data_IF_183057569051
#
_entry.id   IF_183057569051
#
_cell.length_a   1.000
_cell.length_b   1.000
_cell.length_c   1.000
_cell.angle_alpha   90.00
_cell.angle_beta   90.00
_cell.angle_gamma   90.00
#
_symmetry.space_group_name_H-M   'P 1'
#
loop_
_entity.id
_entity.type
_entity.pdbx_description
1 polymer ?
#
# COMPACT_ATOMS: atom_id res chain seq x y z
N UNK A 1 100.74 -10.10 -3.61
CA UNK A 1 99.57 -9.99 -4.68
C UNK A 1 98.34 -10.16 -4.05
N UNK A 2 97.86 -9.00 -4.23
CA UNK A 2 96.30 -9.20 -4.08
C UNK A 2 95.84 -8.46 -2.63
N UNK A 3 95.72 -6.71 -2.82
CA UNK A 3 94.91 -6.48 -2.86
C UNK A 3 93.67 -6.31 -2.33
N UNK A 4 93.17 -5.42 -1.14
CA UNK A 4 92.46 -4.39 -1.31
C UNK A 4 91.18 -4.12 -1.29
N UNK A 5 90.57 -3.25 -0.12
CA UNK A 5 89.06 -2.59 -0.38
C UNK A 5 87.91 -3.31 0.90
N UNK A 6 87.57 -2.38 1.60
CA UNK A 6 86.14 -2.59 3.14
C UNK A 6 85.14 -2.20 1.68
N UNK A 7 83.70 -2.51 2.89
CA UNK A 7 82.97 -1.66 2.44
C UNK A 7 82.05 -1.75 3.89
N UNK A 8 82.13 -0.27 3.97
CA UNK A 8 80.96 0.35 4.93
C UNK A 8 79.64 -0.33 4.09
N UNK A 9 78.75 -1.01 5.19
CA UNK A 9 77.12 -1.51 5.04
C UNK A 9 76.37 -0.43 5.84
N UNK A 10 76.13 0.42 4.95
CA UNK A 10 74.52 1.49 5.22
C UNK A 10 73.33 0.52 6.38
N UNK A 11 73.14 1.72 7.42
CA UNK A 11 71.92 1.28 8.05
C UNK A 11 70.77 1.71 6.81
N UNK A 12 69.99 1.34 6.73
CA UNK A 12 68.44 1.78 5.87
C UNK A 12 67.00 1.32 7.03
N UNK A 13 66.71 2.20 7.57
CA UNK A 13 65.75 2.55 8.47
C UNK A 13 64.86 2.68 7.89
N UNK A 14 63.86 1.45 7.39
CA UNK A 14 62.62 1.66 6.27
C UNK A 14 61.74 2.29 7.23
N UNK A 15 61.94 3.92 7.53
CA UNK A 15 59.82 4.40 7.61
C UNK A 15 58.98 4.15 6.80
N UNK A 16 57.89 3.05 7.33
CA UNK A 16 56.80 2.65 6.75
C UNK A 16 55.81 3.94 7.18
N UNK A 17 55.84 4.59 6.04
CA UNK A 17 54.88 5.82 6.61
C UNK A 17 53.53 5.21 6.38
N UNK A 18 53.06 4.58 7.42
CA UNK A 18 51.26 4.53 7.26
C UNK A 18 50.40 5.54 6.94
N UNK A 19 50.04 6.16 5.49
CA UNK A 19 48.95 6.71 5.14
C UNK A 19 47.62 6.15 5.40
N UNK A 20 47.11 6.55 6.57
CA UNK A 20 45.82 6.28 6.70
C UNK A 20 44.79 7.50 5.86
N UNK A 21 44.85 6.60 4.76
CA UNK A 21 43.64 7.64 4.15
C UNK A 21 42.35 7.67 4.82
N UNK A 22 41.95 8.46 5.21
CA UNK A 22 40.95 9.01 6.31
C UNK A 22 39.84 9.10 5.11
N UNK A 23 39.15 8.24 5.00
CA UNK A 23 38.09 8.18 3.95
C UNK A 23 37.10 9.28 4.38
N UNK A 24 37.01 10.32 4.07
CA UNK A 24 35.73 10.58 4.64
C UNK A 24 34.28 10.61 3.65
N UNK A 25 34.24 9.60 3.95
CA UNK A 25 32.59 9.36 3.94
C UNK A 25 31.70 10.68 3.84
N UNK A 26 31.13 10.90 2.77
CA UNK A 26 30.71 12.00 2.83
C UNK A 26 28.88 11.31 3.54
N UNK A 27 28.47 12.67 4.58
CA UNK A 27 27.31 12.52 4.77
C UNK A 27 26.06 11.98 4.54
N UNK A 28 25.95 10.49 4.13
CA UNK A 28 24.86 10.58 3.41
C UNK A 28 23.55 10.58 3.80
N UNK A 29 22.75 11.68 2.74
CA UNK A 29 21.74 12.59 2.53
C UNK A 29 20.40 11.32 2.45
N UNK A 30 19.61 11.95 3.70
CA UNK A 30 17.92 11.53 2.99
C UNK A 30 17.79 11.43 2.00
N UNK A 31 16.91 10.24 1.19
CA UNK A 31 16.12 10.03 -0.01
C UNK A 31 15.07 11.47 -0.10
N UNK A 32 14.35 11.54 -1.16
CA UNK A 32 13.75 12.34 -1.27
C UNK A 32 12.44 12.06 -1.03
N UNK A 33 11.69 12.94 -0.43
CA UNK A 33 10.08 12.52 -0.06
C UNK A 33 9.16 12.62 -1.39
N UNK A 34 8.35 12.25 -1.58
CA UNK A 34 7.09 11.76 -2.09
C UNK A 34 5.91 12.56 -1.87
N UNK A 35 5.17 13.35 -3.22
CA UNK A 35 3.77 13.69 -2.39
C UNK A 35 2.92 13.47 -4.20
N UNK A 36 1.94 12.44 -3.50
CA UNK A 36 1.11 12.33 -4.77
C UNK A 36 -0.60 12.26 -4.11
N UNK A 37 -1.47 12.66 -5.02
CA UNK A 37 -2.95 13.75 -4.69
C UNK A 37 -3.51 13.22 -6.23
N UNK A 38 -4.67 12.85 -6.03
CA UNK A 38 -6.22 13.21 -7.24
C UNK A 38 -6.70 13.77 -6.46
N UNK A 39 -8.01 14.72 -6.46
CA UNK A 39 -8.28 15.16 -7.85
C UNK A 39 -6.80 15.87 -8.41
N UNK A 40 -6.42 16.40 -9.81
CA UNK A 40 -7.38 15.52 -11.14
C UNK A 40 -7.27 14.20 -11.05
N UNK A 41 -7.59 13.35 -11.82
CA UNK A 41 -7.61 11.83 -11.85
C UNK A 41 -6.85 12.12 -13.63
N UNK A 42 -5.38 11.79 -13.67
CA UNK A 42 -4.69 12.40 -14.66
C UNK A 42 -3.83 10.94 -14.63
N UNK A 43 -2.79 10.89 -15.95
CA UNK A 43 -1.89 10.15 -16.25
C UNK A 43 -1.09 9.64 -15.37
N UNK A 44 -1.00 10.07 -14.14
CA UNK A 44 0.22 9.19 -13.44
C UNK A 44 -0.11 8.31 -12.46
N UNK A 45 -1.76 7.64 -13.01
CA UNK A 45 -1.99 6.85 -12.27
C UNK A 45 -2.45 5.85 -13.53
N UNK A 46 -2.52 4.41 -13.01
CA UNK A 46 -2.38 3.34 -14.03
C UNK A 46 -3.80 2.61 -13.62
N UNK A 47 -4.55 2.46 -14.13
CA UNK A 47 -5.76 1.10 -13.86
C UNK A 47 -5.31 -0.10 -14.44
N UNK A 48 -5.27 -1.72 -13.45
CA UNK A 48 -4.59 -2.49 -13.84
C UNK A 48 -5.60 -3.31 -13.82
N UNK A 49 -5.79 -4.76 -14.75
CA UNK A 49 -7.04 -5.63 -14.21
C UNK A 49 -5.72 -6.99 -14.73
N UNK A 50 -6.76 -8.15 -14.52
CA UNK A 50 -6.28 -9.71 -15.30
C UNK A 50 -6.41 -9.72 -16.66
N UNK A 51 -4.79 -9.48 -17.57
CA UNK A 51 -5.36 -9.50 -18.90
C UNK A 51 -5.81 -11.06 -19.26
N UNK A 52 -6.22 -11.84 -18.42
CA UNK A 52 -6.68 -13.26 -18.89
C UNK A 52 -8.10 -13.02 -18.85
N UNK A 53 -8.82 -11.88 -18.08
CA UNK A 53 -10.10 -11.20 -18.12
C UNK A 53 -10.71 -10.65 -19.36
N UNK A 54 -9.74 -10.14 -20.33
CA UNK A 54 -10.21 -9.76 -20.93
C UNK A 54 -10.80 -8.50 -21.22
N UNK A 55 -10.99 -7.97 -19.78
CA UNK A 55 -11.91 -6.12 -19.88
C UNK A 55 -11.21 -4.93 -20.44
N UNK A 56 -11.62 -4.17 -20.92
CA UNK A 56 -10.49 -2.69 -20.86
C UNK A 56 -11.10 -1.99 -19.68
N UNK A 57 -10.16 -1.77 -19.25
CA UNK A 57 -9.53 -0.74 -18.10
C UNK A 57 -10.57 0.49 -18.44
N UNK A 58 -10.28 0.80 -19.31
CA UNK A 58 -11.30 2.64 -19.24
C UNK A 58 -12.96 2.19 -18.95
N UNK A 59 -12.84 1.02 -18.87
CA UNK A 59 -14.85 0.65 -17.99
C UNK A 59 -14.25 0.52 -16.83
N UNK A 60 -13.15 0.26 -16.35
CA UNK A 60 -13.22 -0.37 -14.84
C UNK A 60 -13.02 0.94 -13.72
N UNK A 61 -11.82 2.07 -14.77
CA UNK A 61 -11.55 2.82 -13.23
C UNK A 61 -11.57 3.96 -14.03
N UNK A 62 -13.08 4.91 -14.32
CA UNK A 62 -13.53 5.89 -15.03
C UNK A 62 -13.62 7.23 -14.50
N UNK A 63 -13.45 8.21 -14.36
CA UNK A 63 -13.67 9.94 -13.89
C UNK A 63 -15.06 9.99 -14.07
N UNK A 64 -15.61 10.00 -12.67
CA UNK A 64 -16.79 10.70 -12.25
C UNK A 64 -17.01 11.91 -12.31
N UNK A 65 -17.99 12.72 -12.45
CA UNK A 65 -17.50 14.41 -12.62
C UNK A 65 -18.71 15.26 -11.78
N UNK A 66 -19.48 14.33 -11.07
CA UNK A 66 -20.41 15.02 -10.16
C UNK A 66 -21.32 13.95 -9.74
N UNK A 67 -19.88 14.23 -8.07
CA UNK A 67 -18.63 14.62 -8.02
C UNK A 67 -17.78 14.21 -8.44
N UNK A 68 -16.92 14.81 -9.04
CA UNK A 68 -15.20 14.53 -9.03
C UNK A 68 -15.11 13.03 -8.19
N UNK A 69 -14.92 12.13 -9.12
CA UNK A 69 -14.29 11.16 -8.15
C UNK A 69 -13.73 9.89 -9.04
N UNK A 70 -12.78 8.93 -8.44
CA UNK A 70 -12.57 7.61 -9.16
C UNK A 70 -13.92 6.54 -9.14
N UNK A 71 -14.43 6.16 -10.23
CA UNK A 71 -15.73 5.49 -9.84
C UNK A 71 -15.21 3.52 -10.23
N UNK A 72 -14.92 2.80 -9.64
CA UNK A 72 -14.78 1.87 -9.78
C UNK A 72 -16.39 0.63 -10.00
N UNK A 73 -16.29 0.11 -10.98
CA UNK A 73 -17.16 -0.81 -11.54
C UNK A 73 -17.37 -1.57 -12.73
N UNK A 74 -17.67 -2.03 -12.89
CA UNK A 74 -18.14 -3.24 -14.31
C UNK A 74 -19.42 -3.24 -14.86
N UNK A 75 -19.86 -3.53 -15.82
CA UNK A 75 -21.06 -3.94 -16.63
C UNK A 75 -21.71 -5.10 -16.04
N UNK A 76 -20.59 -6.51 -16.39
CA UNK A 76 -20.93 -7.41 -17.30
C UNK A 76 -20.31 -8.29 -15.69
N UNK A 77 -18.82 -8.54 -15.37
CA UNK A 77 -18.21 -9.33 -14.33
C UNK A 77 -18.07 -8.42 -12.66
N UNK A 78 -17.74 -9.41 -11.64
CA UNK A 78 -17.12 -9.00 -10.91
C UNK A 78 -15.77 -9.09 -10.93
N UNK A 79 -14.46 -8.13 -11.46
CA UNK A 79 -13.37 -7.99 -11.71
C UNK A 79 -12.35 -7.46 -10.58
N UNK A 80 -11.51 -8.10 -10.20
CA UNK A 80 -9.93 -7.64 -9.51
C UNK A 80 -9.46 -6.33 -10.31
N UNK A 81 -9.62 -5.51 -9.82
CA UNK A 81 -8.58 -3.72 -10.18
C UNK A 81 -7.48 -3.42 -9.76
N UNK A 82 -6.79 -2.55 -10.18
CA UNK A 82 -5.74 -1.39 -8.99
C UNK A 82 -5.69 -0.73 -9.89
N UNK A 83 -5.87 0.78 -9.24
CA UNK A 83 -5.43 1.72 -9.37
C UNK A 83 -4.39 2.71 -8.58
N UNK A 84 -3.02 2.94 -9.35
CA UNK A 84 -1.91 3.26 -8.51
C UNK A 84 -1.11 4.35 -9.21
N UNK A 85 -0.57 4.46 -8.49
CA UNK A 85 0.48 5.93 -8.89
C UNK A 85 1.47 5.12 -9.31
N UNK A 86 1.72 5.42 -11.28
CA UNK A 86 2.54 5.22 -11.61
C UNK A 86 4.10 4.64 -11.72
N UNK A 87 4.62 5.53 -10.78
CA UNK A 87 5.91 5.65 -11.05
C UNK A 87 6.05 4.98 -9.39
N UNK A 88 7.35 3.89 -9.07
CA UNK A 88 7.52 3.61 -7.85
C UNK A 88 7.87 4.18 -7.19
N UNK A 89 7.40 3.87 -5.87
CA UNK A 89 7.93 5.31 -4.49
C UNK A 89 8.85 4.13 -3.69
N UNK A 90 10.50 5.17 -3.51
CA UNK A 90 11.06 4.63 -2.19
C UNK A 90 10.57 4.43 -0.91
N UNK A 91 10.28 3.25 -0.38
CA UNK A 91 9.65 2.99 0.96
C UNK A 91 11.19 2.90 1.77
N UNK A 92 11.87 2.41 1.62
CA UNK A 92 12.97 1.69 2.25
C UNK A 92 14.48 1.72 1.33
N UNK A 93 15.31 1.87 2.04
CA UNK A 93 16.85 1.69 1.30
C UNK A 93 17.44 1.20 2.13
N UNK A 94 18.33 -0.45 1.49
CA UNK A 94 19.27 -0.95 2.03
C UNK A 94 20.50 -0.38 2.58
N UNK A 95 20.94 -0.29 3.71
CA UNK A 95 22.32 0.21 3.85
C UNK A 95 22.40 1.85 4.42
N UNK A 96 20.95 2.39 4.62
CA UNK A 96 20.77 3.51 4.58
C UNK A 96 20.12 3.76 6.40
N UNK A 97 20.94 4.80 6.91
CA UNK A 97 20.62 5.18 7.63
C UNK A 97 19.34 5.87 8.09
N UNK A 98 18.41 6.24 7.22
CA UNK A 98 17.39 6.94 6.65
C UNK A 98 16.19 5.90 6.66
N UNK A 99 15.05 6.00 7.38
CA UNK A 99 13.71 5.19 6.92
C UNK A 99 12.49 6.01 6.76
N UNK A 100 11.51 5.80 5.87
CA UNK A 100 10.50 6.31 5.39
C UNK A 100 9.30 6.20 6.38
N UNK A 101 9.02 7.27 7.14
CA UNK A 101 7.53 7.07 6.97
C UNK A 101 6.20 7.64 6.53
N UNK A 102 5.08 7.62 6.65
CA UNK A 102 3.92 7.75 5.32
C UNK A 102 2.60 8.54 5.94
N UNK A 103 2.12 9.17 5.28
CA UNK A 103 0.60 9.18 5.65
C UNK A 103 -0.16 9.44 4.28
N UNK A 104 -1.14 8.58 4.34
CA UNK A 104 -2.68 8.40 3.31
C UNK A 104 -3.65 9.25 4.26
N UNK A 105 -4.27 9.62 3.09
CA UNK A 105 -5.91 10.09 3.09
C UNK A 105 -6.82 10.16 1.98
N UNK A 106 -7.78 9.24 1.92
CA UNK A 106 -8.66 9.15 0.97
C UNK A 106 -9.88 9.53 1.80
N UNK A 107 -11.09 9.61 0.39
CA UNK A 107 -12.17 9.51 0.87
C UNK A 107 -13.01 8.62 -0.22
N UNK A 108 -13.79 7.52 0.70
CA UNK A 108 -14.72 6.46 -0.16
C UNK A 108 -15.70 6.97 0.15
N UNK A 109 -16.72 6.11 -0.74
CA UNK A 109 -17.94 5.54 -0.18
C UNK A 109 -18.67 4.17 -1.15
N UNK A 110 -19.04 3.41 -0.69
CA UNK A 110 -19.56 2.32 -1.24
C UNK A 110 -21.09 2.70 -1.77
N UNK A 111 -21.41 2.91 -2.92
CA UNK A 111 -23.14 3.48 -3.73
C UNK A 111 -23.10 2.28 -3.68
N UNK A 112 -24.99 1.90 -3.68
CA UNK A 112 -26.04 0.92 -4.43
C UNK A 112 -26.49 1.47 -5.54
N UNK A 113 -26.70 0.72 -6.06
CA UNK A 113 -27.95 0.55 -7.39
C UNK A 113 -29.29 0.85 -6.89
N UNK A 114 -30.06 1.91 -7.57
CA UNK A 114 -31.09 2.01 -7.43
C UNK A 114 -32.09 0.47 -7.96
N UNK A 115 -30.98 -0.47 -8.45
CA UNK A 115 -31.83 -1.63 -9.42
C UNK A 115 -31.95 -2.90 -8.26
N UNK A 116 -31.07 -3.19 -7.32
CA UNK A 116 -30.32 -4.28 -6.55
C UNK A 116 -30.40 -4.03 -5.42
N UNK A 117 -30.91 -5.02 -4.45
CA UNK A 117 -30.84 -4.75 -3.35
C UNK A 117 -29.42 -4.83 -2.58
N UNK A 118 -29.67 -4.41 -1.31
CA UNK A 118 -28.06 -3.71 -0.53
C UNK A 118 -27.34 -5.13 -0.33
N UNK A 119 -28.27 -6.24 -0.54
CA UNK A 119 -27.40 -7.58 -0.30
C UNK A 119 -26.98 -7.88 -1.07
N UNK A 120 -27.11 -7.62 -2.26
CA UNK A 120 -25.76 -7.90 -3.63
C UNK A 120 -24.48 -7.23 -3.84
N UNK A 121 -24.86 -5.84 -2.78
CA UNK A 121 -23.44 -5.35 -3.16
C UNK A 121 -22.63 -5.83 -1.82
N UNK A 122 -22.56 -7.01 -1.32
CA UNK A 122 -22.16 -7.55 0.38
C UNK A 122 -21.99 -9.02 0.03
N UNK A 123 -22.35 -9.22 -1.29
CA UNK A 123 -21.86 -10.81 -2.01
C UNK A 123 -20.60 -10.94 -2.07
N UNK A 124 -19.65 -9.84 -1.61
CA UNK A 124 -18.24 -10.06 -1.47
C UNK A 124 -17.38 -8.71 -2.56
N UNK A 125 -15.93 -9.07 -1.87
CA UNK A 125 -15.28 -7.11 -2.41
C UNK A 125 -15.33 -5.96 -1.32
N UNK A 126 -14.76 -5.13 -1.67
CA UNK A 126 -14.25 -3.89 -1.18
C UNK A 126 -13.37 -3.39 -1.89
N UNK A 127 -12.65 -2.62 -0.91
CA UNK A 127 -10.98 -2.42 -1.58
C UNK A 127 -10.33 -1.66 -0.23
N UNK A 128 -9.12 -1.92 -0.85
CA UNK A 128 -7.66 -1.57 -0.41
C UNK A 128 -6.97 -0.29 -0.66
N UNK A 129 -6.35 0.48 0.00
CA UNK A 129 -5.20 1.45 0.00
C UNK A 129 -3.73 0.50 0.13
N UNK A 130 -3.27 0.12 -0.89
CA UNK A 130 -1.99 -1.10 -1.14
C UNK A 130 -1.00 -0.62 -1.16
N UNK A 131 -0.17 -1.25 -0.77
CA UNK A 131 1.50 -1.08 -1.02
C UNK A 131 1.83 -2.14 -1.82
N UNK A 132 1.81 -2.29 -3.23
CA UNK A 132 2.61 -3.19 -3.91
C UNK A 132 3.91 -3.75 -4.93
N UNK A 133 4.61 -5.21 -4.88
CA UNK A 133 5.57 -5.13 -5.43
C UNK A 133 5.61 -4.55 -6.87
N UNK A 134 4.06 -4.48 -7.63
CA UNK A 134 4.43 -4.38 -9.29
C UNK A 134 2.92 -3.31 -9.47
N UNK A 135 2.80 -2.90 -10.87
CA UNK A 135 1.08 -2.72 -10.84
C UNK A 135 0.38 -3.90 -11.60
N UNK A 136 0.71 -4.78 -11.90
CA UNK A 136 0.11 -5.99 -12.35
C UNK A 136 -0.88 -6.79 -11.50
N UNK A 137 -2.16 -7.04 -11.99
CA UNK A 137 -3.18 -8.02 -11.53
C UNK A 137 -3.21 -9.49 -12.11
N UNK A 138 -2.35 -10.32 -11.48
CA UNK A 138 -2.43 -11.95 -11.47
C UNK A 138 -3.29 -12.11 -10.95
N UNK A 139 -3.96 -13.81 -11.37
CA UNK A 139 -4.13 -14.98 -11.02
C UNK A 139 -4.38 -14.25 -9.56
N UNK A 140 -5.07 -13.57 -9.20
CA UNK A 140 -5.69 -12.69 -7.53
C UNK A 140 -7.47 -13.70 -7.65
N UNK A 141 -6.84 -14.56 -6.19
CA UNK A 141 -8.14 -15.32 -5.97
C UNK A 141 -9.46 -14.16 -5.48
N UNK A 142 -10.67 -14.63 -5.11
CA UNK A 142 -11.87 -13.59 -5.41
C UNK A 142 -12.05 -12.38 -3.90
N UNK A 143 -11.49 -13.01 -3.17
CA UNK A 143 -11.03 -12.40 -1.66
C UNK A 143 -9.55 -11.41 -1.91
N UNK A 144 -8.97 -11.75 -2.64
CA UNK A 144 -7.48 -10.13 -2.95
C UNK A 144 -7.54 -8.80 -3.37
N UNK A 145 -9.11 -8.86 -3.34
CA UNK A 145 -9.26 -7.35 -4.18
C UNK A 145 -7.75 -6.97 -5.66
N UNK A 146 -7.25 -8.21 -5.73
CA UNK A 146 -6.28 -7.80 -7.03
C UNK A 146 -5.13 -8.03 -6.54
N UNK A 147 -4.90 -8.31 -4.75
CA UNK A 147 -3.66 -7.61 -4.48
C UNK A 147 -2.66 -8.98 -4.83
N UNK A 148 -2.75 -10.19 -4.79
CA UNK A 148 -1.73 -11.26 -4.85
C UNK A 148 -2.62 -12.88 -4.84
N UNK A 149 -2.16 -13.54 -6.00
CA UNK A 149 -2.41 -15.02 -5.64
C UNK A 149 -2.80 -15.31 -4.29
N UNK A 150 -3.70 -16.00 -3.54
CA UNK A 150 -4.04 -16.55 -2.31
C UNK A 150 -5.06 -18.10 -2.71
N UNK A 151 -3.93 -18.48 -1.37
CA UNK A 151 -4.63 -20.23 -0.93
C UNK A 151 -6.33 -19.70 -0.26
N UNK A 152 -7.59 -19.95 -0.90
CA UNK A 152 -8.86 -19.98 -0.53
C UNK A 152 -8.91 -20.82 0.74
N UNK A 153 -8.13 -21.71 1.19
CA UNK A 153 -8.55 -21.89 2.56
C UNK A 153 -7.77 -21.63 3.62
N UNK A 154 -7.04 -20.54 3.41
CA UNK A 154 -6.09 -19.63 4.75
C UNK A 154 -6.23 -18.39 4.59
N UNK A 155 -6.64 -18.06 3.54
CA UNK A 155 -5.97 -16.28 3.00
C UNK A 155 -4.53 -16.07 2.75
N UNK A 156 -4.15 -17.03 2.73
CA UNK A 156 -2.23 -16.52 2.45
C UNK A 156 -1.65 -16.29 1.29
N UNK A 157 -0.96 -15.52 0.81
CA UNK A 157 -0.15 -16.18 -0.45
C UNK A 157 0.30 -16.64 -0.86
N UNK A 158 -0.02 -17.64 -2.24
CA UNK A 158 0.75 -18.84 -2.66
C UNK A 158 2.34 -17.94 -2.91
N UNK A 159 2.53 -16.59 -2.64
CA UNK A 159 4.06 -16.27 -2.68
C UNK A 159 4.91 -16.42 -1.45
N UNK A 160 4.16 -16.25 -0.72
CA UNK A 160 4.62 -16.27 0.85
C UNK A 160 5.42 -14.95 0.97
N UNK A 161 6.54 -14.95 1.99
CA UNK A 161 7.56 -13.89 1.77
C UNK A 161 8.13 -13.43 0.60
N UNK A 162 7.50 -13.73 -0.75
CA UNK A 162 8.13 -12.92 -2.16
C UNK A 162 6.70 -12.05 -2.57
N UNK A 163 5.47 -12.22 -1.57
CA UNK A 163 4.48 -11.60 -2.35
C UNK A 163 4.75 -9.84 -2.24
N UNK A 164 5.06 -9.55 -0.93
CA UNK A 164 5.69 -8.05 -0.78
C UNK A 164 4.61 -7.25 -0.99
N UNK A 165 3.42 -7.08 -0.29
CA UNK A 165 2.42 -6.39 -0.42
C UNK A 165 1.72 -6.36 1.53
N UNK A 166 1.80 -5.00 1.37
CA UNK A 166 1.21 -4.68 2.70
C UNK A 166 -0.34 -3.83 1.91
N UNK A 167 -1.46 -3.74 2.65
CA UNK A 167 -2.45 -3.33 2.61
C UNK A 167 -3.82 -2.85 3.70
N UNK A 168 -4.44 -1.54 3.84
CA UNK A 168 -5.12 -0.95 4.48
C UNK A 168 -6.81 -1.53 3.86
N UNK A 169 -7.48 -2.42 4.01
CA UNK A 169 -8.60 -2.82 3.39
C UNK A 169 -9.69 -2.29 4.45
N UNK A 170 -10.95 -2.16 3.37
CA UNK A 170 -12.24 -1.62 3.93
C UNK A 170 -13.34 -2.81 3.03
N UNK A 171 -13.11 -3.88 3.62
CA UNK A 171 -13.91 -5.25 3.52
C UNK A 171 -15.66 -4.86 3.89
N UNK A 172 -16.73 -4.99 2.94
CA UNK A 172 -17.95 -5.30 2.86
C UNK A 172 -18.34 -6.12 2.66
N UNK A 173 -17.90 -6.99 2.82
CA UNK A 173 -18.39 -8.43 2.49
C UNK A 173 -19.15 -9.24 3.78
N UNK A 174 -20.51 -9.95 3.16
CA UNK A 174 -20.92 -10.44 4.21
C UNK A 174 -20.79 -11.70 4.04
N UNK A 175 -20.00 -11.88 3.00
CA UNK A 175 -19.88 -13.17 2.70
C UNK A 175 -18.34 -14.11 2.53
N UNK A 176 -17.82 -14.51 3.00
CA UNK A 176 -16.12 -14.94 3.67
C UNK A 176 -16.56 -16.72 3.98
N UNK A 177 -16.60 -17.62 2.73
CA UNK A 177 -16.71 -18.90 3.45
C UNK A 177 -15.62 -20.09 3.82
N UNK A 178 -14.24 -19.43 3.70
CA UNK A 178 -13.47 -19.99 4.52
C UNK A 178 -12.89 -19.52 6.07
N UNK A 179 -13.52 -18.78 6.17
CA UNK A 179 -13.68 -18.44 7.92
C UNK A 179 -11.99 -17.44 8.05
N UNK A 180 -11.41 -16.63 6.75
CA UNK A 180 -10.59 -16.06 7.70
C UNK A 180 -10.39 -14.93 8.13
N UNK A 181 -12.05 -14.31 7.28
CA UNK A 181 -12.23 -13.06 7.65
C UNK A 181 -14.09 -12.71 8.35
N UNK A 182 -13.91 -11.85 9.08
CA UNK A 182 -15.92 -11.36 9.44
C UNK A 182 -16.34 -11.59 8.48
N UNK A 183 -17.61 -12.00 8.49
CA UNK A 183 -18.59 -12.09 7.62
C UNK A 183 -19.63 -10.91 8.05
N UNK A 184 -18.77 -9.39 8.49
CA UNK A 184 -19.55 -8.23 8.48
C UNK A 184 -18.37 -7.56 7.93
N UNK A 185 -19.25 -6.07 7.51
CA UNK A 185 -18.26 -5.13 7.12
C UNK A 185 -17.18 -4.38 8.23
N UNK A 186 -15.76 -4.70 7.16
CA UNK A 186 -15.04 -4.34 8.25
C UNK A 186 -13.41 -3.17 7.92
N UNK A 187 -12.88 -2.82 8.85
CA UNK A 187 -11.28 -2.55 7.89
C UNK A 187 -10.13 -3.48 8.49
N UNK A 188 -9.28 -3.96 7.68
CA UNK A 188 -8.36 -4.47 8.27
C UNK A 188 -7.16 -4.36 7.74
N UNK A 189 -5.95 -4.85 8.26
CA UNK A 189 -4.37 -4.59 8.08
C UNK A 189 -4.14 -6.03 7.34
N UNK A 190 -3.72 -5.81 6.10
CA UNK A 190 -3.00 -7.19 5.68
C UNK A 190 -1.72 -7.33 5.30
N UNK A 191 -1.30 -8.34 5.76
CA UNK A 191 0.44 -7.89 5.24
C UNK A 191 0.45 -9.55 4.82
N UNK A 192 0.91 -10.01 3.83
CA UNK A 192 1.08 -10.82 2.84
C UNK A 192 0.45 -11.96 2.56
N UNK A 193 -1.37 -11.43 3.42
CA UNK A 193 -2.26 -12.15 3.45
C UNK A 193 -3.64 -11.39 3.24
N UNK A 194 -4.46 -11.92 2.64
CA UNK A 194 -5.95 -11.42 2.74
C UNK A 194 -6.72 -11.52 4.35
N UNK A 195 -6.19 -12.73 5.60
CA UNK A 195 -6.42 -12.64 6.83
C UNK A 195 -5.91 -11.45 7.31
N UNK A 196 -6.63 -10.16 7.88
CA UNK A 196 -5.98 -9.74 8.14
C UNK A 196 -5.36 -9.90 9.78
N UNK A 197 -4.14 -8.86 9.94
CA UNK A 197 -3.41 -9.40 11.18
C UNK A 197 -4.04 -8.21 12.48
N UNK A 198 -4.69 -7.22 11.58
CA UNK A 198 -5.47 -6.78 12.88
C UNK A 198 -7.04 -5.95 12.10
N UNK A 199 -8.22 -6.15 12.45
CA UNK A 199 -9.26 -6.27 11.87
C UNK A 199 -10.08 -5.24 13.05
N UNK A 200 -11.09 -4.63 12.85
CA UNK A 200 -12.30 -3.88 13.48
C UNK A 200 -13.64 -3.91 12.60
N UNK A 201 -14.59 -4.18 12.97
CA UNK A 201 -15.93 -3.76 12.67
C UNK A 201 -16.39 -2.19 12.01
N UNK A 202 -16.48 -1.98 10.88
CA UNK A 202 -16.99 -0.81 10.34
C UNK A 202 -18.35 0.13 10.86
N UNK A 203 -18.87 -0.97 11.43
CA UNK A 203 -20.39 -0.36 11.81
C UNK A 203 -21.52 -1.59 10.74
N UNK A 204 -22.54 -1.09 11.73
CA UNK A 204 -23.88 -1.57 10.58
C UNK A 204 -23.72 -1.17 8.77
N UNK A 205 -24.06 -2.26 8.29
CA UNK A 205 -23.89 -2.23 7.28
C UNK A 205 -24.78 -1.27 6.35
N UNK A 206 -26.04 -0.91 6.69
CA UNK A 206 -27.21 -0.01 6.28
C UNK A 206 -26.62 1.40 6.85
N UNK A 207 -25.40 1.44 7.46
CA UNK A 207 -24.65 2.97 7.89
C UNK A 207 -23.62 2.55 6.87
N UNK A 208 -22.94 1.81 6.47
CA UNK A 208 -21.69 1.83 5.64
C UNK A 208 -21.87 2.05 4.07
N UNK A 209 -22.96 1.48 3.53
CA UNK A 209 -23.81 1.68 2.26
C UNK A 209 -24.54 3.47 1.99
N UNK A 210 -23.92 4.02 1.38
CA UNK A 210 -24.45 5.84 0.82
C UNK A 210 -23.82 6.20 1.83
N UNK A 211 -22.61 6.29 2.67
CA UNK A 211 -22.19 6.52 3.56
C UNK A 211 -20.83 7.21 3.09
N UNK A 212 -20.58 8.25 3.26
CA UNK A 212 -19.07 8.83 2.53
C UNK A 212 -17.70 8.14 4.28
N UNK A 213 -16.67 7.49 3.44
CA UNK A 213 -15.73 7.50 4.97
C UNK A 213 -14.43 8.05 4.49
N UNK A 214 -14.16 8.93 5.43
CA UNK A 214 -13.02 9.60 5.70
C UNK A 214 -11.62 8.35 6.16
N UNK A 215 -10.74 7.99 5.50
CA UNK A 215 -9.56 7.20 6.02
C UNK A 215 -8.12 7.99 6.00
N UNK A 216 -7.37 7.90 7.23
CA UNK A 216 -6.21 8.67 7.64
C UNK A 216 -5.50 7.61 7.52
N UNK A 217 -4.29 7.49 7.04
CA UNK A 217 -3.55 6.16 7.46
C UNK A 217 -2.29 6.83 7.63
N UNK A 218 -1.38 6.61 9.09
CA UNK A 218 -0.38 7.04 9.85
C UNK A 218 0.66 6.13 10.11
N UNK A 219 1.61 5.86 9.17
CA UNK A 219 2.79 4.77 9.58
C UNK A 219 4.22 5.83 9.99
N UNK A 220 4.52 5.27 11.64
CA UNK A 220 6.07 5.93 11.91
C UNK A 220 7.10 4.68 11.59
N UNK A 221 7.92 4.90 10.64
CA UNK A 221 8.78 3.94 10.51
C UNK A 221 9.84 4.21 11.95
N UNK A 222 10.26 4.40 12.65
CA UNK A 222 11.15 4.45 13.48
C UNK A 222 10.59 3.87 14.77
N UNK A 223 9.17 4.11 14.92
CA UNK A 223 8.33 3.09 16.22
C UNK A 223 8.11 1.68 15.66
N UNK A 224 8.01 1.60 13.41
CA UNK A 224 7.65 0.60 12.89
C UNK A 224 6.26 -0.07 13.30
N UNK A 225 4.94 1.75 13.65
CA UNK A 225 3.88 1.44 14.28
C UNK A 225 2.87 1.73 12.81
N UNK A 226 1.58 1.39 12.41
CA UNK A 226 0.75 2.07 11.65
C UNK A 226 0.00 2.18 12.41
N UNK A 227 -1.07 3.78 12.41
CA UNK A 227 -2.46 3.87 12.84
C UNK A 227 -3.04 4.26 11.70
N UNK A 228 -4.62 3.68 12.22
CA UNK A 228 -5.74 3.99 10.87
C UNK A 228 -6.61 4.93 11.91
N UNK A 229 -6.98 5.22 11.26
CA UNK A 229 -8.53 6.53 11.74
C UNK A 229 -9.50 6.72 10.44
N UNK A 230 -10.53 6.55 10.77
CA UNK A 230 -12.00 6.23 10.28
C UNK A 230 -12.64 7.83 10.49
N UNK A 231 -13.94 7.88 9.57
CA UNK A 231 -14.86 8.94 10.58
C UNK A 231 -15.68 8.57 9.22
N UNK A 232 -16.46 8.47 9.53
CA UNK A 232 -18.23 8.29 8.99
C UNK A 232 -19.14 9.50 8.74
N UNK A 233 -19.33 9.50 7.75
CA UNK A 233 -20.47 11.01 7.73
C UNK A 233 -21.59 10.23 6.30
N UNK A 234 -22.51 11.42 6.12
CA UNK A 234 -23.22 11.45 5.06
C UNK A 234 -22.88 11.48 3.61
N UNK A 235 -23.50 11.11 2.44
CA UNK A 235 -22.46 11.57 1.48
C UNK A 235 -22.31 12.75 0.89
N UNK A 236 -23.26 13.98 1.39
CA UNK A 236 -23.14 15.22 1.01
C UNK A 236 -22.19 15.72 1.75
N UNK A 237 -22.07 15.15 2.61
CA UNK A 237 -21.12 15.74 3.57
C UNK A 237 -19.00 15.69 3.58
N UNK A 238 -18.77 16.52 4.23
CA UNK A 238 -16.97 16.31 4.61
C UNK A 238 -16.65 15.32 5.83
N UNK A 239 -15.85 14.18 5.17
CA UNK A 239 -15.03 13.67 6.94
C UNK A 239 -14.00 14.58 7.16
N UNK A 240 -14.39 14.81 8.40
CA UNK A 240 -12.99 15.74 9.00
C UNK A 240 -12.16 14.39 10.11
N UNK A 241 -10.81 14.81 9.71
CA UNK A 241 -9.75 14.32 10.51
C UNK A 241 -9.95 14.13 12.02
N UNK A 242 -10.43 15.57 12.77
CA UNK A 242 -10.24 15.64 14.42
C UNK A 242 -11.37 14.83 14.61
N UNK A 243 -12.79 14.67 14.06
CA UNK A 243 -13.33 13.56 14.91
C UNK A 243 -13.24 12.57 14.39
N UNK A 244 -12.27 11.71 13.81
CA UNK A 244 -11.72 9.98 13.54
C UNK A 244 -11.78 9.67 14.49
N UNK A 245 -12.03 8.52 14.84
CA UNK A 245 -11.64 7.65 15.54
C UNK A 245 -10.73 6.76 15.07
N UNK A 246 -9.75 5.98 16.24
CA UNK A 246 -9.08 5.10 15.66
C UNK A 246 -9.42 3.64 15.40
N UNK A 247 -9.23 3.23 14.16
CA UNK A 247 -9.83 1.62 13.85
C UNK A 247 -8.53 0.64 14.05
N UNK A 248 -7.25 1.06 13.49
CA UNK A 248 -6.49 0.48 13.94
C UNK A 248 -5.35 0.67 14.57
N UNK A 249 -4.49 0.37 15.19
CA UNK A 249 -3.13 0.48 15.80
C UNK A 249 -2.58 -0.59 16.13
N UNK A 250 -1.18 -1.32 14.97
CA UNK A 250 -0.23 -1.89 15.25
C UNK A 250 1.17 -1.69 15.11
N UNK A 251 1.96 -2.46 15.92
CA UNK A 251 3.27 -1.97 15.99
C UNK A 251 3.67 -3.34 15.55
N UNK A 252 5.40 -3.30 14.84
CA UNK A 252 5.21 -4.41 14.57
C UNK A 252 5.38 -4.38 12.86
N UNK A 253 5.23 -3.51 11.92
CA UNK A 253 5.16 -3.65 11.03
C UNK A 253 6.35 -2.69 10.17
N UNK A 254 7.36 -3.79 10.07
CA UNK A 254 8.87 -3.37 9.44
C UNK A 254 8.64 -3.73 7.57
N UNK A 255 8.61 -2.38 7.17
CA UNK A 255 8.14 -2.13 5.75
C UNK A 255 9.37 -2.68 4.72
N UNK A 256 11.00 -2.66 5.41
CA UNK A 256 11.92 -3.34 4.74
C UNK A 256 11.51 -4.70 4.85
N UNK A 257 10.95 -5.21 5.36
CA UNK A 257 10.50 -6.59 5.56
C UNK A 257 9.28 -7.30 4.58
N UNK A 258 8.76 -6.37 4.55
CA UNK A 258 7.29 -6.55 4.47
C UNK A 258 6.88 -5.94 2.33
N UNK A 259 7.16 -5.11 2.09
CA UNK A 259 7.44 -5.03 1.10
C UNK A 259 8.40 -4.44 0.01
N UNK A 260 8.63 -3.98 -1.16
CA UNK A 260 10.12 -3.42 -1.89
C UNK A 260 10.16 -2.49 -1.90
N UNK A 261 11.70 -2.13 -1.63
CA UNK A 261 12.55 -0.53 -1.42
C UNK A 261 11.70 0.39 -2.45
N UNK A 262 11.28 -0.01 -3.62
CA UNK A 262 10.50 1.00 -4.65
C UNK A 262 8.89 -0.01 -4.90
N UNK A 263 8.15 0.49 -4.16
CA UNK A 263 6.73 -0.14 -4.45
C UNK A 263 5.94 0.89 -4.89
N UNK A 264 4.82 0.47 -5.29
CA UNK A 264 3.78 0.66 -5.89
C UNK A 264 2.45 1.36 -5.10
N UNK A 265 1.96 2.62 -4.97
CA UNK A 265 0.83 2.92 -3.75
C UNK A 265 -0.56 3.23 -4.55
N UNK A 266 -1.46 3.05 -4.62
CA UNK A 266 -2.72 3.37 -4.60
C UNK A 266 -3.90 2.51 -3.97
N UNK A 267 -5.02 2.43 -5.00
CA UNK A 267 -6.11 1.37 -4.49
C UNK A 267 -5.98 -0.23 -5.44
N UNK A 268 -6.85 -1.43 -4.40
CA UNK A 268 -6.29 -2.65 -4.67
C UNK A 268 -7.88 -2.56 -4.72
N UNK A 269 -9.11 -3.33 -5.58
CA UNK A 269 -10.37 -3.34 -5.62
C UNK A 269 -10.78 -4.78 -5.90
N UNK A 270 -12.33 -5.73 -5.71
CA UNK A 270 -12.70 -6.38 -6.08
C UNK A 270 -14.32 -5.50 -6.53
N UNK A 271 -14.09 -4.94 -8.08
CA UNK A 271 -15.15 -3.96 -8.09
C UNK A 271 -16.48 -4.94 -8.41
N UNK A 272 -17.43 -4.09 -7.93
CA UNK A 272 -18.86 -4.49 -8.36
C UNK A 272 -19.11 -4.59 -9.83
N UNK A 273 -20.33 -5.78 -9.97
CA UNK A 273 -21.14 -5.33 -10.94
C UNK A 273 -21.81 -4.09 -11.00
N UNK A 274 -21.91 -2.87 -12.05
CA UNK A 274 -22.78 -1.64 -12.04
C UNK A 274 -23.85 -2.07 -11.37
N UNK A 275 -24.94 -2.76 -11.74
CA UNK A 275 -25.94 -3.54 -11.33
C UNK A 275 -25.87 -3.54 -9.76
N UNK A 276 -25.37 -3.98 -9.39
CA UNK A 276 -25.10 -4.23 -7.67
C UNK A 276 -24.91 -2.97 -6.73
N UNK A 277 -23.89 -2.05 -7.60
CA UNK A 277 -23.35 -0.52 -6.82
C UNK A 277 -22.26 -0.74 -7.65
N UNK A 278 -21.63 0.64 -7.18
CA UNK A 278 -20.30 1.32 -7.57
C UNK A 278 -19.43 1.82 -6.34
N UNK A 279 -18.33 1.76 -6.55
CA UNK A 279 -17.20 2.35 -5.28
C UNK A 279 -16.79 3.58 -5.34
N UNK A 280 -16.83 4.79 -5.23
CA UNK A 280 -16.19 5.64 -5.14
C UNK A 280 -15.43 6.50 -4.78
N UNK A 281 -14.30 6.76 -5.06
CA UNK A 281 -12.67 7.20 -4.08
C UNK A 281 -12.78 8.85 -4.56
N UNK A 282 -13.23 9.66 -3.85
CA UNK A 282 -13.17 11.20 -4.12
C UNK A 282 -11.78 11.98 -4.28
N UNK A 283 -11.16 11.68 -3.06
CA UNK A 283 -9.48 12.34 -2.72
C UNK A 283 -8.53 11.19 -2.83
N UNK A 284 -7.16 11.36 -2.83
CA UNK A 284 -6.09 10.60 -2.39
C UNK A 284 -5.16 11.43 -2.01
N UNK A 285 -4.15 11.43 -0.92
CA UNK A 285 -2.81 12.28 -0.56
C UNK A 285 -2.13 11.02 -0.03
N UNK A 286 -0.98 11.31 -0.91
CA UNK A 286 -0.05 10.59 0.40
C UNK A 286 1.69 11.55 -0.11
N UNK A 287 2.08 11.29 1.23
CA UNK A 287 3.11 11.56 1.31
C UNK A 287 3.94 11.16 1.88
N UNK A 288 5.79 10.75 2.05
CA UNK A 288 6.96 10.38 2.72
C UNK A 288 7.55 11.21 3.40
N UNK A 289 8.26 10.57 4.36
CA UNK A 289 9.08 11.62 4.80
C UNK A 289 10.26 10.58 5.24
N UNK A 290 11.67 11.41 4.73
CA UNK A 290 12.32 10.19 5.62
C UNK A 290 13.59 10.66 6.33
N UNK A 291 13.64 10.24 7.80
CA UNK A 291 13.65 10.32 9.18
C UNK A 291 15.07 9.77 9.57
N UNK A 292 16.14 9.99 10.22
CA UNK A 292 17.23 9.42 10.94
C UNK A 292 16.78 8.27 11.90
N UNK A 293 17.23 7.24 11.44
CA UNK A 293 16.84 6.20 12.36
C UNK A 293 18.04 4.84 12.82
N UNK A 294 17.31 3.69 12.37
CA UNK A 294 18.32 2.44 12.34
C UNK A 294 18.52 2.47 10.99
N UNK A 295 20.22 1.46 10.97
CA UNK A 295 20.16 1.27 9.71
C UNK A 295 19.16 0.29 9.48
N UNK A 296 18.73 0.11 8.25
CA UNK A 296 17.97 -1.07 7.20
C UNK A 296 19.46 -2.30 6.66
N UNK A 297 18.64 -3.07 7.51
CA UNK A 297 19.41 -4.04 6.83
C UNK A 297 19.35 -4.79 5.94
#
# INVERSE_FOLDING_TARGET
MASRNGSVLLCLVAILALLQIASTSAAETPPKGVSIAFPPLDKRFTCSVDPAIGVDTKFICTPGTSPTALVLSNDNDVVSARYQYATPVQLWKRGSKYVASFSAYFTVNFDRSSEFTVRELFSGGGLAFAITPSLSVIGTGQESFGLFPIDEKTGASKNGANTKTVAVELDISRIEPNGFDPQIPHIGLDINSVKSVKTKYLGDPATIIDSKIGVWIEYNALKKTIQVYIHKVKVDQTPKRQNANIAISYTGLDLAKEVKDFSYVGFSSRVPETPNGVYKIYDFKFSTTWVLGSTVN
#
